data_IF_819555610852
#
_entry.id   IF_819555610852
#
_cell.length_a   1.000
_cell.length_b   1.000
_cell.length_c   1.000
_cell.angle_alpha   90.00
_cell.angle_beta   90.00
_cell.angle_gamma   90.00
#
_symmetry.space_group_name_H-M   'P 1'
#
loop_
_entity.id
_entity.type
_entity.pdbx_description
1 polymer ?
#
# COMPACT_ATOMS: atom_id res chain seq x y z
N UNK A 1 13.80 4.96 -52.92
CA UNK A 1 13.76 3.89 -52.14
C UNK A 1 14.24 3.26 -51.26
N UNK A 2 14.35 3.58 -49.94
CA UNK A 2 15.00 2.52 -48.49
C UNK A 2 14.26 2.14 -47.89
N UNK A 3 14.63 1.13 -47.74
CA UNK A 3 14.04 -0.15 -46.95
C UNK A 3 13.95 0.19 -45.74
N UNK A 4 12.19 -0.11 -45.45
CA UNK A 4 11.46 -0.84 -44.42
C UNK A 4 12.06 -2.05 -43.58
N UNK A 5 13.12 -2.34 -43.47
CA UNK A 5 13.66 -3.55 -42.40
C UNK A 5 14.20 -3.15 -41.32
N UNK A 6 13.95 -3.63 -40.18
CA UNK A 6 14.97 -3.75 -38.83
C UNK A 6 13.67 -3.34 -37.78
N UNK A 7 13.34 -3.96 -36.69
CA UNK A 7 13.37 -4.06 -35.58
C UNK A 7 12.06 -5.00 -35.16
N UNK A 8 12.24 -6.21 -35.49
CA UNK A 8 11.72 -7.13 -34.57
C UNK A 8 12.79 -8.07 -33.49
N UNK A 9 13.65 -6.82 -32.68
CA UNK A 9 14.16 -7.66 -31.92
C UNK A 9 13.74 -8.19 -30.90
N UNK A 10 13.49 -9.78 -31.22
CA UNK A 10 12.79 -10.40 -29.70
C UNK A 10 13.56 -9.55 -28.72
N UNK A 11 12.32 -9.71 -27.53
CA UNK A 11 12.75 -9.51 -26.54
C UNK A 11 13.56 -10.43 -25.61
N UNK A 12 14.65 -9.85 -25.20
CA UNK A 12 15.47 -11.04 -24.31
C UNK A 12 15.42 -10.47 -22.62
N UNK A 13 14.85 -10.81 -22.02
CA UNK A 13 14.59 -10.36 -20.71
C UNK A 13 15.87 -10.03 -19.98
N UNK A 14 16.97 -11.01 -20.55
CA UNK A 14 18.44 -10.30 -19.72
C UNK A 14 19.42 -9.57 -19.93
N UNK A 15 18.69 -9.10 -21.30
CA UNK A 15 19.28 -7.61 -21.65
C UNK A 15 19.17 -6.44 -21.67
N UNK A 16 17.97 -6.27 -20.85
CA UNK A 16 16.90 -5.54 -20.68
C UNK A 16 17.31 -4.38 -19.62
N UNK A 17 18.45 -3.72 -19.57
CA UNK A 17 19.01 -2.75 -18.50
C UNK A 17 17.74 -1.47 -18.15
N UNK A 18 17.04 -1.39 -17.35
CA UNK A 18 16.06 -0.89 -17.41
C UNK A 18 17.20 0.21 -16.20
N UNK A 19 16.61 2.06 -16.59
CA UNK A 19 17.13 2.67 -16.08
C UNK A 19 17.04 2.32 -14.49
N UNK A 20 17.91 2.26 -13.78
CA UNK A 20 17.54 2.55 -12.16
C UNK A 20 16.63 3.00 -12.03
N UNK A 21 16.43 4.48 -11.98
CA UNK A 21 15.42 5.57 -12.16
C UNK A 21 13.82 4.92 -11.81
N UNK A 22 14.14 3.88 -13.07
CA UNK A 22 11.97 3.04 -13.04
C UNK A 22 12.15 2.58 -11.89
N UNK A 23 13.05 1.91 -11.17
CA UNK A 23 12.71 1.09 -10.24
C UNK A 23 12.52 1.61 -8.85
N UNK A 24 13.05 2.81 -8.91
CA UNK A 24 12.77 3.71 -7.53
C UNK A 24 11.30 4.41 -8.02
N UNK A 25 10.94 4.90 -8.68
CA UNK A 25 9.96 5.04 -9.12
C UNK A 25 9.04 3.96 -8.66
N UNK A 26 8.99 2.81 -9.24
CA UNK A 26 8.25 1.43 -8.65
C UNK A 26 8.42 1.05 -7.22
N UNK A 27 8.78 1.77 -6.39
CA UNK A 27 8.87 1.45 -4.77
C UNK A 27 7.73 1.75 -4.35
N UNK A 28 7.38 -0.04 -3.88
CA UNK A 28 6.09 -0.69 -3.54
C UNK A 28 5.61 0.41 -2.94
N UNK A 29 4.90 0.68 -3.50
CA UNK A 29 3.37 1.66 -3.02
C UNK A 29 3.06 1.24 -1.64
N UNK A 30 3.53 1.74 -0.77
CA UNK A 30 3.08 0.91 0.74
C UNK A 30 1.69 1.29 0.43
N UNK A 31 1.32 -0.47 0.65
CA UNK A 31 -0.49 -0.76 0.67
C UNK A 31 -0.47 0.18 2.38
N UNK A 32 -0.49 1.16 2.04
CA UNK A 32 -1.53 1.73 3.36
C UNK A 32 -2.48 0.87 3.89
N UNK A 33 -2.11 -0.30 3.99
CA UNK A 33 -3.33 -0.77 5.50
C UNK A 33 -3.85 -0.09 6.94
N UNK A 34 -4.80 0.81 6.00
CA UNK A 34 -5.24 1.39 7.12
C UNK A 34 -5.70 0.26 7.91
N UNK A 35 -5.19 0.35 9.40
CA UNK A 35 -5.05 -0.11 10.69
C UNK A 35 -6.33 0.03 11.16
N UNK A 36 -7.46 -1.04 10.33
CA UNK A 36 -8.88 -1.46 10.62
C UNK A 36 -8.50 -1.04 12.56
N UNK A 37 -8.79 -0.50 13.03
CA UNK A 37 -8.78 -0.39 14.71
C UNK A 37 -10.35 -1.51 14.70
N UNK A 38 -10.92 -2.04 15.69
CA UNK A 38 -12.18 -3.21 15.78
C UNK A 38 -12.68 -1.49 16.80
N UNK A 39 -13.88 -1.58 15.62
CA UNK A 39 -14.77 -0.83 16.38
C UNK A 39 -15.19 -1.11 17.64
N UNK A 40 -15.03 -0.10 18.77
CA UNK A 40 -15.90 -0.43 19.71
C UNK A 40 -17.51 -0.43 19.75
N UNK A 41 -17.98 -1.18 19.91
CA UNK A 41 -19.41 -1.46 19.49
C UNK A 41 -20.30 -0.51 20.32
N UNK A 42 -20.25 0.76 20.33
CA UNK A 42 -21.54 2.13 20.25
C UNK A 42 -22.00 2.27 19.20
N UNK A 43 -22.95 2.40 19.11
CA UNK A 43 -24.17 3.14 17.38
C UNK A 43 -22.72 3.74 17.04
N UNK A 44 -21.98 3.63 16.16
CA UNK A 44 -21.25 4.53 15.26
C UNK A 44 -22.08 4.15 13.97
N UNK A 45 -22.51 5.72 13.59
CA UNK A 45 -22.86 6.03 12.01
C UNK A 45 -22.18 6.18 11.47
N UNK A 46 -23.14 5.00 10.07
CA UNK A 46 -22.12 5.80 9.03
C UNK A 46 -20.37 6.64 8.65
N UNK A 47 -19.33 6.86 9.64
CA UNK A 47 -18.77 8.02 9.20
C UNK A 47 -17.68 7.77 8.09
N UNK A 48 -17.17 8.84 7.47
CA UNK A 48 -16.30 9.32 6.61
C UNK A 48 -15.04 9.13 6.97
N UNK A 49 -14.50 8.02 6.97
CA UNK A 49 -13.02 8.15 7.40
C UNK A 49 -12.00 8.43 6.39
N UNK A 50 -11.27 9.77 6.55
CA UNK A 50 -9.89 10.54 5.90
C UNK A 50 -8.80 10.41 6.56
N UNK A 51 -7.63 10.10 5.71
CA UNK A 51 -6.50 10.06 6.28
C UNK A 51 -5.30 10.71 5.16
N UNK A 52 -4.75 11.91 5.77
CA UNK A 52 -3.19 12.04 5.10
C UNK A 52 -1.92 11.92 6.04
N UNK A 53 -1.04 11.60 4.87
CA UNK A 53 0.52 11.02 5.40
C UNK A 53 1.71 11.66 4.54
N UNK A 54 1.96 12.29 5.36
CA UNK A 54 3.77 12.79 5.05
C UNK A 54 4.48 11.75 5.10
N UNK A 55 5.46 11.66 4.23
CA UNK A 55 6.70 10.73 3.97
C UNK A 55 8.08 12.14 4.36
N UNK A 56 8.91 11.43 4.76
CA UNK A 56 10.48 11.83 5.18
C UNK A 56 10.70 12.38 3.78
N UNK A 57 11.14 11.23 2.57
CA UNK A 57 10.98 11.91 0.68
C UNK A 57 10.44 12.99 1.00
N UNK A 58 9.67 13.42 1.37
CA UNK A 58 8.50 15.06 0.87
C UNK A 58 7.58 14.43 -0.16
N UNK A 59 7.18 12.88 -0.53
CA UNK A 59 5.90 12.67 -0.71
C UNK A 59 4.72 12.60 0.64
N UNK A 60 3.41 12.68 0.05
CA UNK A 60 2.28 12.74 1.08
C UNK A 60 1.13 11.90 -0.37
N UNK A 61 0.34 11.66 0.72
CA UNK A 61 -0.94 11.06 0.43
C UNK A 61 -2.50 11.56 0.59
N UNK A 62 -3.55 11.15 0.53
CA UNK A 62 -4.47 11.38 0.87
C UNK A 62 -5.44 10.57 0.30
N UNK A 63 -6.24 9.86 1.38
CA UNK A 63 -6.70 8.70 1.60
C UNK A 63 -8.25 9.26 2.19
N UNK A 64 -9.23 8.05 1.53
CA UNK A 64 -10.67 8.52 1.85
C UNK A 64 -11.52 7.08 2.08
N UNK A 65 -12.44 6.96 2.84
CA UNK A 65 -13.00 5.65 2.60
C UNK A 65 -14.78 5.94 3.22
N UNK A 66 -15.30 6.00 2.59
CA UNK A 66 -16.54 6.00 2.86
C UNK A 66 -17.69 4.61 2.76
N UNK A 67 -18.19 4.63 3.55
CA UNK A 67 -19.52 3.64 3.97
C UNK A 67 -20.72 3.61 3.25
N UNK A 68 -20.94 2.67 2.75
CA UNK A 68 -22.19 2.90 1.65
C UNK A 68 -23.16 2.15 1.90
N UNK A 69 -22.50 0.66 2.29
CA UNK A 69 -24.05 -0.17 2.59
C UNK A 69 -23.04 -1.39 4.08
N UNK A 70 -23.63 -2.02 4.74
CA UNK A 70 -23.65 -2.58 6.28
C UNK A 70 -24.71 -2.64 7.07
N UNK A 71 -23.97 -3.07 8.29
CA UNK A 71 -24.81 -3.50 9.29
C UNK A 71 -23.94 -3.54 10.74
N UNK A 72 -24.12 -3.61 11.93
CA UNK A 72 -23.15 -3.37 12.82
C UNK A 72 -22.24 -4.20 13.00
N UNK A 73 -22.08 -5.27 12.13
CA UNK A 73 -21.26 -6.20 12.10
C UNK A 73 -20.28 -6.38 11.37
N UNK A 74 -21.06 -5.87 9.67
CA UNK A 74 -20.26 -5.95 8.56
C UNK A 74 -20.41 -4.71 7.92
N UNK A 75 -19.18 -4.09 6.94
CA UNK A 75 -19.53 -2.67 6.58
C UNK A 75 -18.48 -3.02 4.97
N UNK A 76 -19.36 -2.15 4.15
CA UNK A 76 -18.66 -1.92 2.48
C UNK A 76 -18.58 -1.10 2.67
N UNK A 77 -17.38 -0.60 2.28
CA UNK A 77 -16.95 1.02 1.89
C UNK A 77 -16.37 1.30 0.36
N UNK A 78 -16.58 2.51 0.02
CA UNK A 78 -15.84 2.78 -1.43
C UNK A 78 -14.70 3.24 -0.58
N UNK A 79 -13.30 3.24 -1.49
CA UNK A 79 -12.24 3.63 -0.86
C UNK A 79 -11.56 4.37 -1.99
N UNK A 80 -11.02 6.07 -1.89
CA UNK A 80 -10.61 6.90 -2.89
C UNK A 80 -9.36 7.52 -2.37
N UNK A 81 -8.39 7.50 -3.55
CA UNK A 81 -6.67 7.91 -2.73
C UNK A 81 -6.18 9.00 -3.77
N UNK A 82 -5.19 9.52 -3.48
CA UNK A 82 -4.04 10.77 -4.11
C UNK A 82 -2.94 10.51 -3.63
N UNK A 83 -2.21 10.39 -4.05
CA UNK A 83 -0.83 10.36 -3.83
C UNK A 83 -0.25 11.20 -4.47
N UNK A 84 0.85 12.37 -4.05
CA UNK A 84 1.41 13.25 -4.71
C UNK A 84 3.06 13.12 -4.28
N UNK A 85 3.97 13.42 -5.59
CA UNK A 85 4.86 13.72 -5.54
C UNK A 85 5.91 14.46 -4.41
N UNK A 86 7.13 14.52 -4.07
CA UNK A 86 7.63 15.91 -3.55
C UNK A 86 7.23 17.43 -4.14
N UNK A 87 7.28 17.08 -5.49
CA UNK A 87 6.94 18.21 -6.37
C UNK A 87 5.30 18.95 -6.28
N UNK A 88 4.49 17.89 -5.37
CA UNK A 88 3.20 18.58 -5.50
C UNK A 88 2.39 17.71 -6.71
N UNK A 89 3.30 16.95 -7.56
CA UNK A 89 1.83 16.48 -8.64
C UNK A 89 1.59 15.45 -8.23
N UNK A 90 0.33 14.64 -8.69
CA UNK A 90 -0.34 13.74 -8.84
C UNK A 90 0.51 12.28 -9.53
N UNK A 91 1.24 11.29 -8.45
CA UNK A 91 1.93 10.62 -8.65
C UNK A 91 1.19 8.93 -8.98
N UNK A 92 -0.05 8.92 -8.09
CA UNK A 92 -1.11 8.09 -8.24
C UNK A 92 -2.37 8.73 -8.08
N UNK A 93 -3.55 7.95 -8.26
CA UNK A 93 -4.98 8.09 -8.24
C UNK A 93 -5.63 6.65 -8.03
N UNK A 94 -6.57 6.31 -6.82
CA UNK A 94 -6.51 5.37 -6.67
C UNK A 94 -8.54 5.34 -5.91
N UNK A 95 -8.92 4.31 -6.42
CA UNK A 95 -10.16 4.02 -6.17
C UNK A 95 -10.50 2.71 -5.86
N UNK A 96 -11.90 2.16 -5.23
CA UNK A 96 -11.64 0.84 -4.97
C UNK A 96 -12.94 0.65 -4.09
N UNK A 97 -12.90 -1.05 -3.49
CA UNK A 97 -14.37 -1.15 -2.43
C UNK A 97 -13.55 -1.70 -1.38
N UNK A 98 -14.08 -1.84 0.13
CA UNK A 98 -13.56 -2.72 0.79
C UNK A 98 -14.73 -3.08 1.80
N UNK A 99 -14.26 -4.48 2.36
CA UNK A 99 -15.19 -5.16 2.82
C UNK A 99 -15.19 -5.18 4.24
N UNK A 100 -15.01 -5.31 5.80
CA UNK A 100 -14.59 -5.26 6.95
C UNK A 100 -15.69 -5.94 8.11
N UNK A 101 -15.04 -6.47 8.47
CA UNK A 101 -16.04 -7.07 9.89
C UNK A 101 -15.68 -6.96 10.81
N UNK A 102 -16.70 -6.60 12.21
CA UNK A 102 -16.27 -6.37 13.37
C UNK A 102 -15.37 -7.03 14.46
N UNK A 103 -14.96 -8.28 13.83
CA UNK A 103 -14.02 -8.87 14.37
C UNK A 103 -12.42 -8.58 13.34
N UNK A 104 -12.03 -7.35 12.90
CA UNK A 104 -11.05 -7.31 12.14
C UNK A 104 -10.56 -7.88 10.95
N UNK A 105 -11.41 -8.89 10.26
CA UNK A 105 -11.51 -9.19 9.23
C UNK A 105 -11.84 -8.45 8.01
N UNK A 106 -10.84 -8.36 6.79
CA UNK A 106 -10.77 -7.18 5.75
C UNK A 106 -10.51 -7.83 4.49
N UNK A 107 -11.40 -7.12 3.36
CA UNK A 107 -11.30 -7.74 1.74
C UNK A 107 -11.30 -6.46 1.11
N UNK A 108 -10.47 -6.04 0.32
CA UNK A 108 -10.40 -4.89 -0.71
C UNK A 108 -10.10 -5.11 -2.03
N UNK A 109 -10.64 -4.59 -2.96
CA UNK A 109 -10.45 -4.52 -4.33
C UNK A 109 -10.23 -2.74 -5.01
N UNK A 110 -9.02 -2.85 -5.74
CA UNK A 110 -7.87 -1.09 -5.37
C UNK A 110 -7.46 -1.06 -7.02
N UNK A 111 -8.12 -0.24 -7.76
CA UNK A 111 -7.75 0.16 -9.11
C UNK A 111 -6.54 1.56 -8.59
N UNK A 112 -5.32 1.15 -8.82
CA UNK A 112 -4.62 2.97 -8.90
C UNK A 112 -3.94 3.17 -10.35
N UNK A 113 -4.46 4.72 -10.65
CA UNK A 113 -3.87 4.80 -12.23
C UNK A 113 -2.58 5.47 -11.92
N UNK A 114 -1.61 5.45 -12.34
CA UNK A 114 -0.07 6.17 -11.96
C UNK A 114 0.09 7.15 -13.69
N UNK A 115 -0.42 8.20 -13.25
CA UNK A 115 0.02 9.13 -14.64
C UNK A 115 1.01 9.14 -15.44
N UNK A 116 1.06 8.52 -16.96
CA UNK A 116 2.54 8.69 -16.99
C UNK A 116 3.29 6.69 -17.08
N UNK A 117 3.23 6.20 -16.24
CA UNK A 117 3.67 5.25 -15.91
C UNK A 117 2.73 3.64 -15.89
N UNK A 118 1.48 3.75 -16.01
CA UNK A 118 0.60 2.77 -15.90
C UNK A 118 -0.53 2.53 -15.03
N UNK A 119 -1.17 1.55 -14.85
CA UNK A 119 -2.45 1.01 -14.30
C UNK A 119 -2.02 -0.41 -13.39
N UNK A 120 -2.24 -0.25 -11.84
CA UNK A 120 -2.47 -1.69 -11.28
C UNK A 120 -3.61 -1.43 -10.58
N UNK A 121 -3.94 -3.26 -10.40
CA UNK A 121 -5.40 -3.67 -9.87
C UNK A 121 -4.77 -4.25 -8.62
N UNK A 122 -5.30 -4.61 -7.64
CA UNK A 122 -4.76 -5.24 -6.22
C UNK A 122 -6.22 -5.97 -5.60
N UNK A 123 -5.83 -7.30 -5.13
CA UNK A 123 -6.67 -7.47 -3.99
C UNK A 123 -6.06 -7.75 -2.92
N UNK A 124 -6.85 -7.49 -1.59
CA UNK A 124 -6.00 -7.12 -0.16
C UNK A 124 -6.80 -8.25 0.24
N UNK A 125 -6.51 -8.74 1.25
CA UNK A 125 -7.23 -9.58 2.57
C UNK A 125 -6.44 -9.56 4.07
N UNK A 126 -6.95 -9.14 4.97
CA UNK A 126 -6.68 -8.60 6.49
C UNK A 126 -7.72 -9.99 7.33
N UNK A 127 -6.57 -10.54 8.04
CA UNK A 127 -7.18 -12.04 8.90
C UNK A 127 -6.40 -11.44 10.35
N UNK A 128 -7.77 -10.67 11.45
CA UNK A 128 -7.39 -10.71 12.70
C UNK A 128 -7.05 -12.08 13.18
N UNK A 129 -5.84 -12.05 13.51
CA UNK A 129 -5.74 -13.47 14.47
C UNK A 129 -5.71 -13.56 16.08
N UNK A 130 -5.46 -12.58 16.69
CA UNK A 130 -5.91 -12.37 17.83
C UNK A 130 -6.24 -10.50 18.53
N UNK A 131 -6.90 -10.70 19.22
CA UNK A 131 -7.71 -8.68 19.88
C UNK A 131 -7.90 -9.03 20.90
N UNK A 132 -7.36 -8.22 21.64
CA UNK A 132 -7.87 -8.03 23.33
C UNK A 132 -7.70 -6.84 23.64
N UNK A 133 -8.09 -5.97 24.54
CA UNK A 133 -8.12 -4.88 25.26
C UNK A 133 -6.76 -3.79 25.20
N UNK A 134 -5.70 -4.93 25.23
CA UNK A 134 -4.32 -4.48 25.07
C UNK A 134 -3.65 -4.65 23.76
N UNK A 135 -3.84 -6.19 23.22
CA UNK A 135 -2.95 -6.30 21.97
C UNK A 135 -3.74 -6.77 20.88
N UNK A 136 -3.48 -6.50 19.84
CA UNK A 136 -4.33 -6.96 18.39
C UNK A 136 -2.96 -7.52 17.77
N UNK A 137 -3.08 -8.40 16.90
CA UNK A 137 -2.30 -9.18 15.58
C UNK A 137 -2.79 -9.58 14.48
N UNK A 138 -2.99 -8.81 13.64
CA UNK A 138 -3.35 -9.07 11.94
C UNK A 138 -2.47 -9.94 11.38
N UNK A 139 -2.71 -10.67 10.37
CA UNK A 139 -2.21 -11.06 9.29
C UNK A 139 -2.57 -10.30 8.08
N UNK A 140 -1.92 -9.97 6.86
CA UNK A 140 -2.42 -9.88 5.65
C UNK A 140 -1.95 -10.15 4.38
N UNK A 141 -2.30 -10.33 3.05
CA UNK A 141 -2.09 -10.93 2.36
C UNK A 141 -2.50 -10.04 0.86
N UNK A 142 -1.91 -9.86 0.00
CA UNK A 142 -2.26 -8.90 -1.47
C UNK A 142 -1.77 -9.78 -2.27
N UNK A 143 -2.58 -9.08 -3.94
CA UNK A 143 -2.18 -9.79 -4.59
C UNK A 143 -2.30 -8.65 -6.03
N UNK A 144 -1.20 -8.35 -6.90
CA UNK A 144 -1.80 -7.10 -7.31
C UNK A 144 -0.82 -7.40 -9.17
N UNK A 145 -1.52 -6.63 -9.74
CA UNK A 145 -1.17 -7.03 -11.47
C UNK A 145 -1.07 -5.53 -11.59
N UNK A 146 -0.31 -5.29 -12.13
CA UNK A 146 0.60 -3.83 -12.71
C UNK A 146 0.61 -3.74 -14.86
N UNK A 147 0.08 -3.11 -15.09
CA UNK A 147 0.54 -2.98 -16.75
C UNK A 147 1.01 -1.47 -16.44
N UNK A 148 1.93 -1.30 -17.12
CA UNK A 148 2.78 -0.07 -17.66
C UNK A 148 2.40 0.23 -19.26
N UNK A 149 2.55 1.47 -19.22
CA UNK A 149 2.02 1.85 -20.52
C UNK A 149 3.38 1.87 -21.63
N UNK A 150 4.63 1.38 -21.21
CA UNK A 150 5.93 0.96 -21.74
C UNK A 150 5.53 -0.57 -22.47
N UNK A 151 4.39 -0.37 -23.94
CA UNK A 151 4.31 -2.00 -24.44
C UNK A 151 5.67 -2.96 -24.56
N UNK A 152 6.87 -2.45 -24.16
CA UNK A 152 7.98 -3.36 -24.44
C UNK A 152 7.72 -4.02 -22.95
N UNK A 153 7.32 -3.37 -21.75
CA UNK A 153 7.23 -4.74 -20.48
C UNK A 153 5.41 -5.70 -20.52
N UNK A 154 6.02 -6.58 -20.33
CA UNK A 154 4.82 -7.12 -20.09
C UNK A 154 4.30 -6.73 -18.81
N UNK A 155 2.90 -7.32 -19.11
CA UNK A 155 2.26 -6.75 -17.15
C UNK A 155 2.94 -7.95 -16.44
N UNK A 156 3.00 -7.44 -15.11
CA UNK A 156 3.67 -8.36 -14.07
C UNK A 156 2.67 -8.68 -12.91
N UNK A 157 2.50 -9.37 -12.13
CA UNK A 157 2.06 -9.65 -10.70
C UNK A 157 3.00 -9.01 -9.67
N UNK A 158 2.15 -8.70 -8.67
CA UNK A 158 3.24 -8.75 -7.55
C UNK A 158 2.62 -9.63 -6.11
N UNK A 159 2.97 -10.10 -5.47
CA UNK A 159 1.74 -11.23 -4.23
C UNK A 159 2.98 -10.43 -2.75
N UNK A 160 1.99 -10.88 -1.96
CA UNK A 160 3.25 -10.42 -0.79
C UNK A 160 1.70 -10.17 0.59
N UNK A 161 2.64 -10.53 1.87
CA UNK A 161 1.95 -10.70 2.70
C UNK A 161 2.43 -9.83 4.06
N UNK A 162 1.94 -9.95 5.19
CA UNK A 162 2.85 -9.51 6.56
C UNK A 162 1.85 -10.06 7.84
N UNK A 163 2.51 -9.53 8.63
CA UNK A 163 2.05 -9.38 10.08
C UNK A 163 2.20 -8.07 10.50
N UNK A 164 1.12 -7.68 11.36
CA UNK A 164 1.45 -6.74 12.15
C UNK A 164 0.66 -6.39 13.76
N UNK A 165 1.13 -6.37 14.71
CA UNK A 165 1.49 -6.31 16.05
C UNK A 165 0.55 -5.13 16.38
N UNK A 166 0.22 -4.49 17.50
CA UNK A 166 -0.48 -3.38 18.09
C UNK A 166 -0.17 -3.58 19.23
N UNK A 167 0.24 -2.82 20.27
CA UNK A 167 -0.14 -2.78 21.56
C UNK A 167 -0.61 -1.60 22.16
N UNK A 168 -1.47 -1.67 23.04
CA UNK A 168 -3.06 -0.70 23.77
C UNK A 168 -3.50 0.27 22.95
N UNK A 169 -3.17 0.23 21.30
CA UNK A 169 -3.26 0.87 20.29
C UNK A 169 -2.06 2.40 20.35
N UNK A 170 -1.42 1.99 21.07
CA UNK A 170 -0.18 3.09 21.17
C UNK A 170 1.25 2.91 20.29
N UNK A 171 1.68 1.41 20.43
CA UNK A 171 2.99 0.94 19.65
C UNK A 171 2.62 -0.27 19.16
N UNK A 172 3.16 -0.37 17.91
CA UNK A 172 2.89 -0.97 17.04
C UNK A 172 4.32 -1.79 16.39
N UNK A 173 4.34 -2.97 15.70
CA UNK A 173 5.31 -3.13 14.95
C UNK A 173 4.72 -4.21 13.61
N UNK A 174 5.52 -3.98 12.80
CA UNK A 174 4.97 -4.86 11.69
C UNK A 174 6.06 -5.02 10.55
N UNK A 175 5.75 -6.30 10.53
CA UNK A 175 7.08 -6.80 8.95
C UNK A 175 6.21 -7.46 7.54
N UNK A 176 6.39 -7.32 6.79
CA UNK A 176 5.92 -7.82 5.45
C UNK A 176 7.29 -8.41 4.46
N UNK A 177 6.66 -8.83 3.48
CA UNK A 177 7.33 -9.31 2.26
C UNK A 177 6.25 -9.21 1.12
N UNK A 178 6.94 -8.90 -0.23
CA UNK A 178 6.42 -8.87 -1.15
C UNK A 178 7.31 -9.52 -2.62
N UNK A 179 6.39 -10.39 -3.36
CA UNK A 179 7.65 -10.99 -4.80
C UNK A 179 6.98 -10.39 -6.01
N UNK A 180 7.98 -9.77 -6.45
CA UNK A 180 7.33 -9.91 -8.33
C UNK A 180 8.20 -10.64 -9.35
N UNK A 181 7.38 -12.07 -9.72
CA UNK A 181 8.27 -12.54 -10.44
C UNK A 181 9.09 -12.77 -11.62
N UNK A 182 8.34 -11.62 -12.18
CA UNK A 182 8.47 -11.14 -13.49
C UNK A 182 9.96 -10.80 -13.62
N UNK A 183 10.53 -10.02 -12.28
CA UNK A 183 11.74 -9.16 -11.93
C UNK A 183 12.79 -10.01 -11.01
N UNK A 184 11.90 -10.91 -11.11
CA UNK A 184 13.04 -11.92 -9.61
C UNK A 184 13.20 -11.17 -8.18
N UNK A 185 12.14 -10.27 -7.84
CA UNK A 185 12.59 -8.67 -7.49
C UNK A 185 11.95 -9.51 -5.68
N UNK A 186 12.63 -9.11 -4.49
CA UNK A 186 11.77 -9.71 -3.70
C UNK A 186 11.61 -8.20 -2.39
N UNK A 187 10.64 -7.66 -2.20
CA UNK A 187 10.79 -6.61 -1.48
C UNK A 187 10.61 -6.72 0.55
N UNK A 188 11.10 -6.72 0.89
CA UNK A 188 11.05 -6.70 2.26
C UNK A 188 10.86 -5.11 3.18
N UNK A 189 10.13 -5.29 4.68
CA UNK A 189 9.92 -4.16 5.36
C UNK A 189 9.95 -4.93 6.16
N UNK A 190 10.09 -3.76 7.49
CA UNK A 190 10.03 -3.91 8.90
C UNK A 190 9.52 -2.12 9.11
N UNK A 191 8.46 -2.17 10.10
CA UNK A 191 7.89 -0.85 10.49
C UNK A 191 7.55 -0.69 11.74
N UNK A 192 7.65 0.46 12.20
CA UNK A 192 7.12 0.69 13.88
C UNK A 192 5.97 1.33 13.80
N UNK A 193 5.44 1.68 14.65
CA UNK A 193 3.56 3.31 14.63
C UNK A 193 4.09 3.20 15.85
N UNK A 194 3.94 4.93 16.54
CA UNK A 194 3.50 5.08 17.58
C UNK A 194 2.45 6.03 17.67
N UNK A 195 1.24 5.87 18.69
CA UNK A 195 0.61 6.78 17.94
C UNK A 195 0.82 7.77 19.21
N UNK A 196 0.84 9.03 18.32
CA UNK A 196 1.25 10.08 19.38
C UNK A 196 -0.30 11.01 20.03
N UNK A 197 -1.06 11.21 19.55
CA UNK A 197 -2.56 11.41 19.64
C UNK A 197 -3.42 10.57 19.46
N UNK A 198 -4.34 10.57 20.01
CA UNK A 198 -5.94 10.62 19.55
C UNK A 198 -6.64 10.58 20.36
N UNK A 199 -8.50 10.91 19.95
CA UNK A 199 -9.51 11.61 20.90
C UNK A 199 -10.63 10.75 19.78
N UNK A 200 -11.93 11.28 20.17
CA UNK A 200 -13.07 10.44 19.13
C UNK A 200 -12.73 10.80 17.65
N UNK A 201 -12.45 11.56 17.37
CA UNK A 201 -12.23 12.58 15.50
C UNK A 201 -11.12 12.40 15.26
N UNK A 202 -10.09 12.30 15.89
CA UNK A 202 -8.85 12.07 14.76
C UNK A 202 -7.99 11.47 15.88
N UNK A 203 -6.70 11.33 14.99
CA UNK A 203 -5.55 10.29 15.32
C UNK A 203 -4.39 10.83 14.66
N UNK A 204 -3.15 11.14 15.37
CA UNK A 204 -1.59 11.50 14.88
C UNK A 204 -0.76 10.21 14.99
N UNK A 205 -0.40 9.39 13.87
CA UNK A 205 0.65 8.50 14.18
C UNK A 205 2.15 8.76 13.92
N UNK A 206 3.11 8.44 14.07
CA UNK A 206 4.67 8.22 13.67
C UNK A 206 4.66 7.32 13.16
N UNK A 207 4.92 6.59 12.11
CA UNK A 207 5.64 5.26 11.70
C UNK A 207 7.00 5.77 11.33
N UNK A 208 7.93 4.50 11.70
CA UNK A 208 9.29 4.61 11.19
C UNK A 208 9.72 2.87 10.36
N UNK A 209 10.59 3.43 8.97
CA UNK A 209 10.60 1.69 9.44
C UNK A 209 11.40 1.43 8.15
N UNK A 210 12.50 0.45 7.58
CA UNK A 210 13.08 -0.01 6.75
C UNK A 210 12.70 -0.63 5.79
N UNK A 211 13.48 -0.57 4.77
CA UNK A 211 12.96 -1.52 3.68
C UNK A 211 14.09 -1.97 2.73
N UNK A 212 14.03 -3.00 2.05
CA UNK A 212 15.29 -3.93 1.49
C UNK A 212 14.74 -4.69 0.07
N UNK A 213 15.05 -3.82 -1.22
CA UNK A 213 14.70 -4.62 -2.47
C UNK A 213 15.78 -5.77 -2.50
N UNK A 214 15.75 -6.77 -2.99
CA UNK A 214 16.29 -7.85 -3.61
C UNK A 214 16.33 -8.31 -5.22
N UNK A 215 17.07 -8.11 -6.11
CA UNK A 215 17.13 -8.53 -7.76
C UNK A 215 18.08 -8.76 -8.15
N UNK A 216 18.25 -10.00 -9.01
CA UNK A 216 19.42 -9.91 -9.88
C UNK A 216 19.95 -8.56 -10.29
N UNK A 217 19.13 -7.71 -10.76
CA UNK A 217 19.00 -6.55 -11.36
C UNK A 217 19.52 -5.66 -10.45
N UNK A 218 19.65 -5.34 -9.19
CA UNK A 218 19.70 -4.68 -8.08
C UNK A 218 21.83 -4.82 -7.30
N UNK A 219 22.56 -4.45 -8.09
CA UNK A 219 24.04 -4.87 -7.29
C UNK A 219 24.44 -4.84 -6.21
N UNK A 220 23.42 -3.87 -5.43
CA UNK A 220 23.71 -3.86 -3.64
C UNK A 220 22.36 -3.45 -3.57
N UNK A 221 21.83 -4.67 -2.39
CA UNK A 221 20.95 -4.22 -1.97
C UNK A 221 20.80 -3.85 -0.52
N UNK A 222 20.51 -2.46 0.28
CA UNK A 222 20.67 -2.00 1.19
C UNK A 222 19.54 -1.83 2.09
N UNK A 223 19.78 -1.65 3.25
CA UNK A 223 18.34 -1.49 4.29
C UNK A 223 17.96 0.33 3.75
N UNK A 224 16.60 0.77 3.24
CA UNK A 224 16.70 2.14 3.20
C UNK A 224 15.65 2.52 4.06
N UNK A 225 15.85 3.74 5.00
CA UNK A 225 14.96 4.06 6.22
C UNK A 225 13.84 5.17 5.54
N UNK A 226 12.62 4.83 6.23
CA UNK A 226 11.47 5.48 6.01
C UNK A 226 10.97 5.82 7.59
N UNK A 227 10.57 7.22 7.24
CA UNK A 227 10.02 7.84 8.17
C UNK A 227 8.34 8.99 7.92
N UNK A 228 7.92 8.54 8.89
CA UNK A 228 6.34 9.58 8.24
C UNK A 228 5.44 9.85 9.27
N UNK A 229 4.43 10.86 8.65
CA UNK A 229 2.98 11.01 9.77
C UNK A 229 1.95 10.68 9.37
N UNK A 230 1.07 10.01 9.43
CA UNK A 230 -0.46 10.04 9.33
C UNK A 230 -0.74 10.41 10.50
N UNK A 231 -2.31 11.44 9.70
CA UNK A 231 -3.23 12.23 10.66
C UNK A 231 -4.28 11.35 9.96
N UNK A 232 -5.27 11.19 11.16
CA UNK A 232 -7.00 10.33 10.53
C UNK A 232 -7.54 11.76 11.17
N UNK A 233 -8.88 11.31 10.29
CA UNK A 233 -10.19 12.51 11.20
C UNK A 233 -11.04 11.68 10.33
N UNK A 234 -11.82 11.13 11.43
CA UNK A 234 -13.21 10.47 11.27
C UNK A 234 -14.47 11.26 11.61
N UNK A 235 -15.67 11.86 10.72
CA UNK A 235 -16.64 12.80 10.75
C UNK A 235 -17.62 11.47 10.71
#
# INVERSE_FOLDING_TARGET
>A
MYGVNQLCKKFDPQNYVMPVTYFDELSPVLIYKEQIHPIRAGRERRQLHGSMVFNSDGTSGLNMKLPFAGNNRNMFSAISGLDFTKNQKIAAETAGLAYENIRGHGLSLTQTHMPGIGDRTAAAGTLNLFHNNNHNLDANAFAARTTLNNPAVPSFNTVGGGLDYMFKNKVGAGVSMARTPLFDKTDYSATGNLNLFRDRSSSLDFKAGLSKSVSPFIPRSSWEPTAGFVFKKFF
#
